data_IF_582961738930
#
_entry.id   IF_582961738930
#
_cell.length_a   1.000
_cell.length_b   1.000
_cell.length_c   1.000
_cell.angle_alpha   90.00
_cell.angle_beta   90.00
_cell.angle_gamma   90.00
#
_symmetry.space_group_name_H-M   'P 1'
#
loop_
_entity.id
_entity.type
_entity.pdbx_description
1 polymer ?
#
# COMPACT_ATOMS: atom_id res chain seq x y z
N UNK A 1 -16.38 -13.51 -7.56
CA UNK A 1 -16.55 -14.38 -8.44
C UNK A 1 -16.89 -15.64 -8.51
N UNK A 2 -15.99 -16.41 -7.84
CA UNK A 2 -16.11 -17.91 -7.09
C UNK A 2 -17.11 -18.53 -6.61
N UNK A 3 -17.38 -17.64 -5.76
CA UNK A 3 -18.68 -18.40 -5.11
C UNK A 3 -20.31 -17.59 -6.31
N UNK A 4 -20.31 -16.62 -6.28
CA UNK A 4 -21.44 -16.32 -6.84
C UNK A 4 -21.44 -16.51 -8.36
N UNK A 5 -20.24 -16.94 -9.27
CA UNK A 5 -20.44 -16.81 -11.00
C UNK A 5 -20.08 -18.11 -10.95
N UNK A 6 -20.08 -19.07 -10.00
CA UNK A 6 -19.24 -20.55 -10.23
C UNK A 6 -18.07 -20.71 -10.94
N UNK A 7 -17.00 -19.89 -10.64
CA UNK A 7 -15.94 -19.63 -11.59
C UNK A 7 -14.66 -20.78 -10.86
N UNK A 8 -15.08 -21.98 -11.00
CA UNK A 8 -14.03 -22.64 -10.35
C UNK A 8 -12.69 -23.10 -10.70
N UNK A 9 -12.25 -22.89 -12.02
CA UNK A 9 -10.90 -23.02 -12.62
C UNK A 9 -10.49 -21.63 -13.12
N UNK A 10 -9.07 -21.96 -12.83
CA UNK A 10 -7.88 -21.05 -12.41
C UNK A 10 -6.90 -21.17 -13.26
N UNK A 11 -6.71 -20.31 -14.13
CA UNK A 11 -5.58 -20.15 -14.96
C UNK A 11 -4.66 -19.48 -13.88
N UNK A 12 -3.41 -20.21 -13.17
CA UNK A 12 -1.97 -19.22 -13.00
C UNK A 12 -1.38 -18.94 -13.73
N UNK A 13 -0.63 -17.79 -14.35
CA UNK A 13 -0.24 -17.27 -15.56
C UNK A 13 1.06 -16.93 -15.01
N UNK A 14 2.25 -17.43 -15.24
CA UNK A 14 3.51 -16.62 -14.68
C UNK A 14 4.55 -16.63 -16.13
N UNK A 15 4.50 -15.01 -16.51
CA UNK A 15 5.42 -14.57 -17.55
C UNK A 15 6.94 -14.42 -16.86
N UNK A 16 7.29 -15.47 -18.22
CA UNK A 16 9.20 -15.68 -18.06
C UNK A 16 9.52 -14.15 -17.67
N UNK A 17 10.38 -13.90 -16.86
CA UNK A 17 11.49 -12.70 -16.77
C UNK A 17 10.93 -11.36 -17.53
N UNK A 18 9.51 -11.22 -16.70
CA UNK A 18 8.59 -10.12 -17.32
C UNK A 18 9.42 -8.61 -17.35
N UNK A 19 10.42 -8.45 -16.28
CA UNK A 19 10.91 -7.00 -16.08
C UNK A 19 11.99 -6.94 -16.97
N UNK A 20 12.44 -7.76 -17.35
CA UNK A 20 13.47 -8.20 -18.10
C UNK A 20 13.76 -8.34 -19.75
N UNK A 21 12.20 -8.38 -20.14
CA UNK A 21 11.94 -9.09 -21.32
C UNK A 21 10.33 -7.66 -21.90
N UNK A 22 10.72 -6.48 -21.06
CA UNK A 22 10.27 -5.59 -21.88
C UNK A 22 9.91 -5.13 -22.83
N UNK A 23 9.65 -4.77 -24.13
CA UNK A 23 10.32 -4.29 -25.19
C UNK A 23 10.03 -2.64 -25.15
N UNK A 24 11.10 -2.12 -25.31
CA UNK A 24 11.14 -0.72 -24.83
C UNK A 24 9.97 0.61 -25.84
N UNK A 25 10.72 0.11 -27.05
CA UNK A 25 9.68 0.43 -28.50
C UNK A 25 8.39 0.36 -28.15
N UNK A 26 8.04 -0.85 -27.89
CA UNK A 26 6.24 -1.47 -27.87
C UNK A 26 5.55 -0.52 -26.43
N UNK A 27 6.52 -0.53 -25.27
CA UNK A 27 6.58 0.30 -24.27
C UNK A 27 5.94 1.96 -24.58
N UNK A 28 6.89 2.72 -25.50
CA UNK A 28 6.92 4.31 -25.86
C UNK A 28 5.78 4.50 -26.89
N UNK A 29 5.45 3.28 -27.29
CA UNK A 29 3.67 3.53 -28.49
C UNK A 29 2.86 3.00 -27.59
N UNK A 30 2.81 2.09 -26.27
CA UNK A 30 1.31 2.22 -25.63
C UNK A 30 1.34 3.46 -24.72
N UNK A 31 2.47 4.16 -24.50
CA UNK A 31 2.52 5.80 -23.58
C UNK A 31 1.75 6.66 -24.22
N UNK A 32 2.45 6.35 -25.75
CA UNK A 32 1.45 7.24 -26.74
C UNK A 32 0.65 7.11 -27.28
N UNK A 33 -0.28 6.10 -27.11
CA UNK A 33 -1.66 5.82 -27.41
C UNK A 33 -2.22 5.87 -26.07
N UNK A 34 -1.81 5.81 -24.71
CA UNK A 34 -2.06 6.49 -24.14
C UNK A 34 -2.41 7.83 -23.89
N UNK A 35 -2.45 8.60 -24.80
CA UNK A 35 -2.12 10.33 -24.96
C UNK A 35 -1.41 10.66 -24.25
N UNK A 36 -0.18 10.55 -23.83
CA UNK A 36 1.05 10.63 -23.32
C UNK A 36 1.70 10.93 -24.65
N UNK A 37 1.97 12.19 -25.26
CA UNK A 37 2.62 13.06 -26.82
C UNK A 37 3.40 14.05 -26.21
N UNK A 38 3.88 14.28 -25.22
CA UNK A 38 5.26 14.75 -24.88
C UNK A 38 6.93 14.10 -25.28
N UNK A 39 6.90 14.68 -26.54
CA UNK A 39 8.49 14.04 -27.20
C UNK A 39 9.55 14.25 -26.21
N UNK A 40 9.84 14.80 -25.60
CA UNK A 40 10.58 15.53 -24.38
C UNK A 40 10.64 14.40 -22.94
N UNK A 41 9.50 14.11 -22.92
CA UNK A 41 9.49 13.10 -21.49
C UNK A 41 9.61 11.63 -21.99
N UNK A 42 8.71 11.11 -23.13
CA UNK A 42 9.09 10.45 -24.22
C UNK A 42 10.54 9.63 -24.13
N UNK A 43 11.41 10.75 -24.69
CA UNK A 43 12.95 10.75 -24.45
C UNK A 43 13.71 10.24 -23.44
N UNK A 44 12.99 10.92 -22.36
CA UNK A 44 13.50 10.83 -20.80
C UNK A 44 12.97 9.43 -20.34
N UNK A 45 11.95 9.00 -21.05
CA UNK A 45 11.32 7.77 -20.46
C UNK A 45 12.29 6.42 -21.19
N UNK A 46 12.75 6.63 -22.19
CA UNK A 46 13.65 6.00 -22.95
C UNK A 46 15.39 5.54 -22.97
N UNK A 47 15.26 6.76 -22.24
CA UNK A 47 16.88 7.24 -21.78
C UNK A 47 17.01 6.16 -20.19
N UNK A 48 15.42 6.34 -19.41
CA UNK A 48 16.22 5.79 -18.29
C UNK A 48 15.93 4.54 -18.33
N UNK A 49 15.46 3.96 -19.44
CA UNK A 49 15.08 1.99 -20.19
C UNK A 49 16.27 1.63 -20.37
N UNK A 50 17.14 2.45 -21.34
CA UNK A 50 18.58 2.26 -21.80
C UNK A 50 19.83 2.14 -20.56
N UNK A 51 18.93 3.21 -19.52
CA UNK A 51 19.97 3.27 -18.44
C UNK A 51 21.26 2.07 -17.65
N UNK A 52 22.69 2.03 -18.17
CA UNK A 52 23.04 1.08 -17.88
C UNK A 52 22.96 0.53 -16.13
N UNK A 53 23.16 -1.02 -16.45
CA UNK A 53 23.06 -1.67 -14.69
C UNK A 53 24.39 -2.00 -14.31
N UNK A 54 24.75 -1.90 -13.37
CA UNK A 54 26.46 -1.98 -12.74
C UNK A 54 25.60 -3.25 -11.79
N UNK A 55 26.53 -4.49 -12.27
CA UNK A 55 26.16 -5.71 -11.66
C UNK A 55 26.95 -5.53 -10.36
N UNK A 56 26.59 -6.62 -9.51
CA UNK A 56 27.25 -7.13 -8.14
C UNK A 56 28.91 -7.14 -8.67
N UNK A 57 29.26 -7.54 -9.66
CA UNK A 57 30.75 -7.73 -9.67
C UNK A 57 31.65 -6.70 -10.50
N UNK A 58 30.39 -5.62 -10.73
CA UNK A 58 31.39 -4.45 -11.32
C UNK A 58 31.38 -4.24 -12.83
N UNK A 59 30.82 -5.37 -13.12
CA UNK A 59 30.28 -5.05 -14.77
C UNK A 59 28.99 -4.15 -15.37
N UNK A 60 29.44 -3.72 -16.49
CA UNK A 60 28.38 -2.48 -16.72
C UNK A 60 27.34 -3.18 -17.91
N UNK A 61 26.28 -3.73 -17.70
CA UNK A 61 25.22 -4.25 -19.01
C UNK A 61 24.38 -2.68 -19.76
N UNK A 62 24.10 -2.89 -20.64
CA UNK A 62 23.31 -1.83 -21.33
C UNK A 62 22.63 -2.65 -21.79
N UNK A 63 21.29 -2.77 -21.58
CA UNK A 63 20.14 -2.91 -21.20
C UNK A 63 19.02 -2.54 -23.00
N UNK A 64 18.74 -3.84 -23.63
CA UNK A 64 18.30 -3.29 -25.08
C UNK A 64 16.57 -3.85 -24.64
N UNK A 65 16.14 -4.15 -23.75
CA UNK A 65 15.07 -4.63 -23.44
C UNK A 65 14.69 -4.83 -21.90
N UNK A 66 13.94 -4.65 -21.24
CA UNK A 66 13.39 -4.66 -19.75
C UNK A 66 12.93 -3.43 -19.07
N UNK A 67 13.00 -3.47 -18.01
CA UNK A 67 12.62 -2.43 -17.07
C UNK A 67 13.28 -2.67 -15.74
N UNK A 68 14.31 -1.34 -15.15
CA UNK A 68 15.19 -1.75 -14.50
C UNK A 68 14.72 -1.98 -12.74
N UNK A 69 15.15 -3.06 -12.46
CA UNK A 69 14.59 -3.57 -10.95
C UNK A 69 15.20 -2.73 -10.11
N UNK A 70 14.12 -2.50 -8.95
CA UNK A 70 14.21 -1.47 -8.26
C UNK A 70 13.81 0.32 -8.54
N UNK A 71 13.53 0.41 -9.95
CA UNK A 71 13.76 1.71 -10.59
C UNK A 71 12.31 2.24 -9.61
N UNK A 72 12.20 3.64 -9.77
CA UNK A 72 10.71 3.96 -9.13
C UNK A 72 9.77 3.93 -10.26
N UNK A 73 9.82 4.54 -11.58
CA UNK A 73 8.79 4.22 -12.83
C UNK A 73 8.58 2.68 -12.90
N UNK A 74 9.43 1.77 -12.73
CA UNK A 74 9.32 0.15 -13.08
C UNK A 74 7.93 -0.57 -12.89
N UNK A 75 7.64 -0.30 -11.70
CA UNK A 75 6.15 -0.84 -11.47
C UNK A 75 5.27 -0.50 -12.32
N UNK A 76 5.09 1.32 -12.68
CA UNK A 76 4.53 1.84 -13.08
C UNK A 76 4.23 1.51 -14.97
N UNK A 77 5.69 1.34 -15.24
CA UNK A 77 5.55 1.21 -16.66
C UNK A 77 5.23 -0.12 -17.60
N UNK A 78 5.56 -1.23 -16.46
CA UNK A 78 5.10 -2.50 -16.31
C UNK A 78 3.71 -2.98 -16.70
N UNK A 79 2.64 -1.64 -15.88
CA UNK A 79 1.69 -1.98 -15.32
C UNK A 79 0.89 -1.39 -16.94
N UNK A 80 1.62 -0.71 -17.84
CA UNK A 80 1.76 0.35 -19.26
C UNK A 80 1.58 -1.02 -19.99
N UNK A 81 2.60 -1.96 -19.88
CA UNK A 81 2.40 -2.79 -20.87
C UNK A 81 1.96 -4.30 -20.60
N UNK A 82 1.15 -4.03 -19.16
CA UNK A 82 0.23 -5.26 -18.97
C UNK A 82 -1.33 -4.17 -19.29
N UNK A 83 -1.75 -3.40 -19.45
CA UNK A 83 -2.90 -3.13 -19.20
C UNK A 83 -3.49 -3.30 -21.23
N UNK A 84 -2.62 -3.52 -22.00
CA UNK A 84 -3.33 -4.00 -23.13
C UNK A 84 -4.07 -5.32 -23.32
N UNK A 85 -2.91 -6.38 -22.44
CA UNK A 85 -3.87 -7.77 -21.65
C UNK A 85 -4.86 -7.86 -21.07
N UNK A 86 -5.27 -6.52 -19.83
CA UNK A 86 -6.35 -6.19 -19.20
C UNK A 86 -7.62 -6.26 -20.24
N UNK A 87 -7.41 -5.08 -21.41
CA UNK A 87 -8.55 -4.90 -21.77
C UNK A 87 -8.80 -5.75 -23.23
N UNK A 88 -8.05 -6.60 -23.71
CA UNK A 88 -7.85 -7.52 -23.98
C UNK A 88 -8.89 -8.65 -23.75
N UNK A 89 -8.24 -8.97 -22.73
CA UNK A 89 -9.06 -10.06 -21.91
C UNK A 89 -10.95 -9.91 -21.65
N UNK A 90 -10.68 -8.69 -21.06
CA UNK A 90 -11.81 -7.68 -20.37
C UNK A 90 -12.83 -7.83 -21.80
N UNK A 91 -12.38 -7.63 -23.21
CA UNK A 91 -13.21 -7.47 -24.20
C UNK A 91 -13.77 -8.80 -25.21
N UNK A 92 -13.34 -10.03 -24.41
CA UNK A 92 -13.67 -11.21 -24.59
C UNK A 92 -14.70 -11.85 -24.08
N UNK A 93 -15.23 -11.09 -23.00
CA UNK A 93 -16.31 -11.30 -21.86
C UNK A 93 -17.00 -10.15 -21.53
N UNK A 94 -16.14 -9.56 -20.69
CA UNK A 94 -17.04 -8.14 -19.62
C UNK A 94 -17.85 -7.39 -20.55
N UNK A 95 -16.59 -6.80 -21.64
CA UNK A 95 -17.15 -5.71 -22.22
C UNK A 95 -17.19 -5.97 -24.16
N UNK A 96 -18.01 -7.24 -23.99
CA UNK A 96 -18.38 -7.89 -25.25
C UNK A 96 -19.38 -7.06 -25.64
N UNK A 97 -19.60 -6.58 -26.84
CA UNK A 97 -20.73 -5.59 -27.26
C UNK A 97 -21.86 -6.74 -27.31
N UNK A 98 -23.15 -6.18 -27.37
CA UNK A 98 -24.46 -6.89 -27.46
C UNK A 98 -25.34 -6.23 -28.70
N UNK A 99 -26.03 -6.57 -29.49
CA UNK A 99 -26.85 -6.14 -30.66
C UNK A 99 -28.15 -6.03 -29.96
N UNK A 100 -28.54 -6.19 -28.78
CA UNK A 100 -29.44 -6.13 -28.05
C UNK A 100 -29.23 -4.92 -26.62
N UNK A 101 -30.20 -3.94 -26.73
CA UNK A 101 -29.64 -3.08 -25.48
C UNK A 101 -30.15 -3.12 -24.11
N UNK A 102 -29.61 -4.29 -23.16
CA UNK A 102 -30.36 -4.68 -22.02
C UNK A 102 -30.48 -3.31 -20.96
N UNK A 103 -31.78 -2.98 -20.33
CA UNK A 103 -31.75 -2.19 -19.16
C UNK A 103 -30.93 -2.98 -18.01
N UNK A 104 -29.84 -2.46 -17.67
CA UNK A 104 -29.20 -2.28 -16.52
C UNK A 104 -29.27 -2.15 -15.46
N UNK A 105 -29.94 -2.14 -14.32
CA UNK A 105 -29.96 -2.13 -13.03
C UNK A 105 -28.26 -1.41 -12.50
N UNK A 106 -28.65 -0.06 -12.06
CA UNK A 106 -27.09 0.62 -11.35
C UNK A 106 -26.91 -0.22 -9.74
N UNK A 107 -25.73 -0.91 -9.57
CA UNK A 107 -25.92 -1.06 -7.52
C UNK A 107 -25.43 -0.10 -7.19
N UNK A 108 -25.41 -0.11 -5.58
CA UNK A 108 -24.80 1.20 -4.78
C UNK A 108 -23.78 1.47 -5.36
N UNK A 109 -22.56 1.11 -5.75
CA UNK A 109 -20.79 0.96 -5.55
C UNK A 109 -21.13 1.80 -7.63
N UNK A 110 -22.35 1.90 -7.81
CA UNK A 110 -22.17 2.63 -9.51
C UNK A 110 -22.10 1.50 -10.62
N UNK A 111 -21.50 0.39 -10.04
CA UNK A 111 -21.35 -0.36 -11.28
C UNK A 111 -22.48 -1.22 -12.13
N UNK A 112 -22.84 -1.44 -13.19
CA UNK A 112 -23.66 -1.86 -14.29
C UNK A 112 -24.07 -3.59 -13.51
N UNK A 113 -25.18 -3.64 -13.67
CA UNK A 113 -25.82 -5.68 -12.81
C UNK A 113 -25.57 -5.75 -14.41
N UNK A 114 -24.79 -6.65 -14.90
CA UNK A 114 -24.61 -7.30 -16.17
C UNK A 114 -24.93 -8.73 -17.04
N UNK A 115 -26.08 -9.35 -15.09
CA UNK A 115 -26.24 -10.20 -14.94
C UNK A 115 -27.14 -11.18 -16.33
N UNK A 116 -28.22 -10.31 -16.81
CA UNK A 116 -29.00 -10.89 -17.50
C UNK A 116 -28.06 -10.73 -19.32
N UNK A 117 -27.11 -10.15 -19.41
CA UNK A 117 -26.65 -10.08 -20.43
C UNK A 117 -25.51 -11.13 -20.30
N UNK A 118 -24.84 -11.69 -19.32
CA UNK A 118 -23.80 -12.77 -18.92
C UNK A 118 -24.89 -14.09 -18.77
N UNK A 119 -26.49 -13.85 -18.64
CA UNK A 119 -26.74 -14.92 -18.70
C UNK A 119 -27.47 -15.07 -19.94
N UNK A 120 -27.72 -14.31 -21.04
CA UNK A 120 -27.91 -14.59 -22.44
C UNK A 120 -26.23 -14.93 -23.31
N UNK A 121 -25.15 -14.39 -22.82
CA UNK A 121 -24.34 -15.27 -23.70
C UNK A 121 -23.65 -16.80 -23.24
N UNK A 122 -24.41 -17.05 -21.83
CA UNK A 122 -24.09 -17.92 -21.58
C UNK A 122 -24.87 -19.42 -22.54
N UNK A 123 -26.28 -18.49 -23.30
CA UNK A 123 -27.11 -19.31 -23.60
C UNK A 123 -27.31 -19.59 -24.75
N UNK A 124 -27.00 -18.14 -25.20
CA UNK A 124 -27.02 -18.00 -27.22
C UNK A 124 -25.83 -18.04 -27.94
N UNK A 125 -24.41 -18.22 -26.77
CA UNK A 125 -23.46 -18.20 -27.73
C UNK A 125 -22.50 -19.16 -27.26
N UNK A 126 -21.37 -19.61 -28.52
CA UNK A 126 -19.90 -19.93 -28.16
C UNK A 126 -19.04 -19.18 -27.24
N UNK A 127 -19.09 -17.71 -26.36
CA UNK A 127 -18.40 -17.02 -25.73
C UNK A 127 -17.77 -17.90 -24.65
N UNK A 128 -16.18 -17.91 -23.90
CA UNK A 128 -15.83 -18.52 -22.96
C UNK A 128 -15.87 -17.07 -21.98
N UNK A 129 -16.59 -17.56 -20.78
CA UNK A 129 -16.84 -17.02 -19.68
C UNK A 129 -15.13 -16.23 -19.07
N UNK A 130 -14.97 -15.79 -18.39
CA UNK A 130 -13.12 -15.45 -18.35
C UNK A 130 -13.29 -13.85 -17.48
N UNK A 131 -12.34 -13.73 -16.57
CA UNK A 131 -12.06 -12.64 -16.05
C UNK A 131 -10.59 -12.92 -15.69
N UNK A 132 -9.83 -11.50 -15.44
CA UNK A 132 -8.76 -11.58 -15.24
C UNK A 132 -8.49 -10.41 -13.69
N UNK A 133 -7.54 -11.14 -13.11
CA UNK A 133 -7.29 -10.08 -11.49
C UNK A 133 -5.73 -10.45 -11.61
N UNK A 134 -5.42 -9.16 -11.88
CA UNK A 134 -3.49 -8.97 -11.89
C UNK A 134 -3.45 -7.97 -10.84
N UNK A 135 -2.00 -8.48 -10.53
CA UNK A 135 -0.96 -7.44 -9.51
C UNK A 135 0.01 -7.77 -10.35
N UNK A 136 0.50 -6.40 -10.86
CA UNK A 136 2.24 -6.88 -11.68
C UNK A 136 1.73 -7.42 -12.40
N UNK A 137 2.72 -8.59 -12.63
CA UNK A 137 3.07 -9.57 -13.47
C UNK A 137 2.37 -10.84 -13.20
N UNK A 138 1.79 -10.80 -12.07
CA UNK A 138 0.91 -12.00 -11.10
C UNK A 138 -0.11 -11.67 -11.62
N UNK A 139 -0.78 -12.84 -12.62
CA UNK A 139 -2.30 -13.10 -12.96
C UNK A 139 -3.12 -14.42 -13.21
N UNK A 140 -4.04 -13.86 -12.43
CA UNK A 140 -5.22 -15.38 -12.61
C UNK A 140 -6.29 -15.03 -13.48
N UNK A 141 -6.52 -16.43 -14.47
CA UNK A 141 -8.00 -16.23 -15.17
C UNK A 141 -9.02 -17.07 -14.98
N UNK A 142 -10.00 -16.50 -14.29
CA UNK A 142 -10.68 -17.51 -13.57
C UNK A 142 -12.21 -18.03 -14.90
N UNK A 143 -12.41 -19.31 -14.65
CA UNK A 143 -13.03 -19.39 -15.39
C UNK A 143 -13.90 -20.77 -14.86
N UNK A 144 -15.62 -21.03 -15.71
CA UNK A 144 -16.12 -22.08 -15.05
C UNK A 144 -16.10 -22.79 -15.71
N UNK A 145 -15.62 -23.44 -16.73
CA UNK A 145 -15.14 -25.00 -16.94
C UNK A 145 -13.70 -25.30 -17.56
N UNK A 146 -12.82 -26.39 -16.96
CA UNK A 146 -11.65 -26.40 -17.61
C UNK A 146 -11.56 -26.43 -18.91
N UNK A 147 -12.62 -27.53 -19.77
CA UNK A 147 -12.13 -27.21 -21.43
C UNK A 147 -12.56 -25.52 -21.65
N UNK A 148 -13.07 -23.96 -20.77
CA UNK A 148 -12.65 -23.24 -21.14
C UNK A 148 -11.40 -22.53 -20.91
N UNK A 149 -10.77 -23.03 -19.62
CA UNK A 149 -9.76 -22.76 -19.37
C UNK A 149 -8.30 -22.96 -19.83
N UNK A 150 -8.50 -24.02 -20.37
CA UNK A 150 -7.16 -24.77 -21.49
C UNK A 150 -7.22 -23.80 -22.54
N UNK A 151 -8.44 -23.95 -23.40
CA UNK A 151 -8.54 -22.82 -24.59
C UNK A 151 -8.30 -21.06 -24.25
N UNK A 152 -8.61 -20.87 -23.03
CA UNK A 152 -8.01 -19.42 -22.83
C UNK A 152 -6.55 -19.17 -22.40
N UNK A 153 -5.74 -20.47 -21.89
CA UNK A 153 -4.76 -20.51 -21.77
C UNK A 153 -3.74 -20.37 -22.97
N UNK A 154 -3.93 -20.96 -24.08
CA UNK A 154 -3.36 -21.40 -25.26
C UNK A 154 -3.26 -19.76 -25.98
N UNK A 155 -4.83 -19.30 -25.85
CA UNK A 155 -4.95 -18.21 -26.67
C UNK A 155 -4.17 -16.95 -25.71
N UNK A 156 -3.97 -16.95 -24.33
CA UNK A 156 -3.57 -16.09 -23.92
C UNK A 156 -1.61 -16.15 -23.96
N UNK A 157 -1.12 -17.28 -24.23
CA UNK A 157 -0.08 -17.35 -24.31
C UNK A 157 0.54 -17.45 -25.76
N UNK A 158 -0.24 -17.14 -26.74
CA UNK A 158 -0.31 -16.93 -28.12
C UNK A 158 -0.64 -15.47 -28.03
N UNK A 159 -1.06 -14.61 -27.43
CA UNK A 159 -1.43 -13.08 -27.49
C UNK A 159 -0.21 -12.88 -26.51
N UNK A 160 0.64 -12.95 -25.95
CA UNK A 160 2.09 -11.91 -25.18
C UNK A 160 2.64 -12.79 -25.76
N UNK A 161 2.90 -13.45 -26.63
CA UNK A 161 3.84 -13.99 -27.80
C UNK A 161 3.91 -13.00 -28.70
N UNK A 162 2.47 -12.98 -29.47
CA UNK A 162 2.52 -11.72 -30.56
C UNK A 162 2.33 -10.95 -30.25
N UNK A 163 1.76 -10.34 -29.55
CA UNK A 163 1.75 -8.86 -29.45
C UNK A 163 2.58 -8.08 -28.20
N UNK A 164 3.17 -8.90 -27.10
CA UNK A 164 4.25 -7.70 -26.68
C UNK A 164 5.49 -8.75 -26.56
N UNK A 165 5.68 -9.83 -27.08
CA UNK A 165 6.95 -10.68 -27.24
C UNK A 165 7.93 -11.34 -26.08
N UNK A 166 6.44 -11.86 -24.97
CA UNK A 166 6.36 -12.18 -23.90
C UNK A 166 6.51 -13.54 -23.52
N UNK A 167 6.97 -14.37 -23.03
CA UNK A 167 6.84 -15.71 -23.39
C UNK A 167 6.02 -16.08 -21.71
N UNK A 168 5.41 -17.12 -21.73
CA UNK A 168 4.79 -17.70 -20.45
C UNK A 168 5.65 -19.14 -19.72
N UNK A 169 6.11 -19.22 -18.57
CA UNK A 169 6.77 -19.68 -18.05
C UNK A 169 5.82 -21.12 -17.67
N UNK A 170 5.98 -22.39 -18.81
CA UNK A 170 4.95 -23.61 -18.48
C UNK A 170 5.03 -24.70 -17.38
N UNK A 171 6.51 -23.98 -16.66
CA UNK A 171 6.68 -25.00 -15.48
C UNK A 171 5.69 -24.40 -14.48
N UNK A 172 5.87 -23.08 -14.16
CA UNK A 172 5.47 -22.37 -13.04
C UNK A 172 4.05 -22.32 -13.24
N UNK A 173 3.29 -22.12 -14.99
CA UNK A 173 1.67 -21.70 -15.12
C UNK A 173 0.66 -23.25 -14.95
N UNK A 174 -0.24 -22.80 -14.69
CA UNK A 174 -1.24 -24.22 -14.24
C UNK A 174 -2.50 -23.87 -13.94
N UNK A 175 -3.44 -24.89 -14.06
CA UNK A 175 -4.57 -25.18 -14.36
C UNK A 175 -5.29 -25.35 -13.22
N UNK A 176 -5.59 -24.74 -12.14
CA UNK A 176 -6.29 -25.40 -10.75
C UNK A 176 -7.84 -25.25 -10.51
N UNK A 177 -8.18 -26.51 -10.38
CA UNK A 177 -9.47 -26.72 -9.99
C UNK A 177 -9.59 -26.47 -8.50
N UNK A 178 -10.49 -25.16 -8.22
CA UNK A 178 -10.56 -24.79 -7.17
C UNK A 178 -11.48 -25.71 -5.83
N UNK A 179 -12.33 -26.33 -6.39
CA UNK A 179 -12.69 -27.87 -5.27
C UNK A 179 -11.96 -28.53 -5.10
N UNK A 180 -10.93 -28.56 -5.76
CA UNK A 180 -9.98 -29.71 -5.15
C UNK A 180 -8.60 -29.13 -4.40
N UNK A 181 -8.13 -28.32 -5.25
CA UNK A 181 -6.84 -27.71 -4.41
C UNK A 181 -6.84 -26.22 -4.32
N UNK A 182 -5.80 -25.59 -3.35
CA UNK A 182 -6.14 -24.25 -3.29
C UNK A 182 -4.99 -23.84 -4.79
N UNK A 183 -5.19 -22.50 -4.97
CA UNK A 183 -4.53 -21.10 -5.38
C UNK A 183 -4.12 -20.73 -4.71
N UNK A 184 -2.84 -20.53 -5.31
CA UNK A 184 -1.92 -18.86 -4.16
C UNK A 184 -1.84 -18.01 -5.20
N UNK A 185 -1.81 -17.04 -4.45
CA UNK A 185 -2.02 -15.49 -4.79
C UNK A 185 -1.74 -14.61 -3.60
N UNK A 186 -0.70 -13.79 -3.96
CA UNK A 186 -0.21 -12.61 -3.02
C UNK A 186 0.09 -12.95 -1.42
N UNK A 187 0.09 -13.98 -1.12
CA UNK A 187 0.66 -14.77 -0.06
C UNK A 187 -0.82 -15.48 0.44
N UNK A 188 -1.76 -15.12 0.15
CA UNK A 188 -3.07 -16.09 0.56
C UNK A 188 -3.63 -17.05 -0.54
N UNK A 189 -3.56 -18.54 0.02
CA UNK A 189 -4.20 -19.32 -0.85
C UNK A 189 -5.56 -19.48 -1.04
N UNK A 190 -6.44 -19.95 -1.58
CA UNK A 190 -7.64 -19.61 -1.52
C UNK A 190 -8.21 -21.33 -2.35
N UNK A 191 -9.46 -21.74 -1.33
CA UNK A 191 -10.53 -22.99 -2.19
C UNK A 191 -11.84 -23.20 -1.95
N UNK A 192 -12.19 -23.25 -2.39
CA UNK A 192 -13.93 -23.26 -3.01
C UNK A 192 -14.03 -24.93 -1.97
N UNK A 193 -14.50 -24.24 -1.29
CA UNK A 193 -14.71 -25.66 0.32
C UNK A 193 -16.80 -25.75 0.07
N UNK A 194 -17.57 -26.90 0.08
CA UNK A 194 -18.80 -27.12 0.12
C UNK A 194 -19.20 -27.33 1.22
N UNK A 195 -20.11 -25.71 1.50
CA UNK A 195 -21.02 -25.57 2.90
C UNK A 195 -22.62 -25.81 2.54
N UNK A 196 -23.28 -26.62 2.92
CA UNK A 196 -24.50 -27.21 2.41
C UNK A 196 -24.89 -27.74 1.00
N UNK A 197 -25.84 -26.67 0.35
CA UNK A 197 -25.90 -27.09 -0.99
C UNK A 197 -25.18 -25.94 -1.85
N UNK A 198 -24.64 -25.54 -1.04
CA UNK A 198 -23.29 -24.12 -2.31
C UNK A 198 -21.82 -24.37 -1.77
N UNK A 199 -20.82 -24.09 -3.00
CA UNK A 199 -19.29 -23.90 -2.44
C UNK A 199 -19.17 -22.28 -1.82
N UNK A 200 -18.21 -22.21 -0.52
CA UNK A 200 -18.14 -20.90 -0.43
C UNK A 200 -16.53 -20.97 -0.28
N UNK A 201 -15.81 -19.35 -0.73
CA UNK A 201 -14.59 -19.43 -0.76
C UNK A 201 -13.29 -19.98 0.92
N UNK A 202 -13.12 -20.42 1.32
CA UNK A 202 -11.92 -20.25 2.07
C UNK A 202 -10.72 -19.33 1.69
N UNK A 203 -10.31 -18.81 2.32
CA UNK A 203 -8.82 -18.11 2.39
C UNK A 203 -8.07 -18.62 3.35
N UNK A 204 -6.75 -18.55 3.46
CA UNK A 204 -5.81 -18.65 4.61
C UNK A 204 -4.05 -18.16 3.75
N UNK A 205 -3.72 -17.29 5.01
CA UNK A 205 -2.14 -17.35 4.60
C UNK A 205 -1.50 -19.11 3.75
N UNK A 206 -0.49 -18.43 2.35
CA UNK A 206 -0.02 -19.29 2.65
C UNK A 206 0.74 -20.56 3.55
N UNK A 207 1.22 -21.53 3.40
CA UNK A 207 2.17 -22.21 4.90
C UNK A 207 3.43 -21.42 4.34
N UNK A 208 4.30 -20.73 3.25
CA UNK A 208 5.37 -20.11 3.53
C UNK A 208 5.67 -18.76 3.86
N UNK A 209 4.17 -18.23 3.94
CA UNK A 209 3.98 -16.56 4.71
C UNK A 209 3.81 -17.20 5.58
N UNK A 210 3.00 -18.12 6.68
CA UNK A 210 3.46 -18.70 7.85
C UNK A 210 4.61 -18.71 8.17
N UNK A 211 5.06 -19.56 8.10
CA UNK A 211 6.34 -20.07 8.67
C UNK A 211 7.49 -18.60 8.23
N UNK A 212 7.55 -17.90 7.57
CA UNK A 212 8.14 -16.42 7.26
C UNK A 212 7.66 -15.70 8.60
N UNK A 213 6.94 -15.61 8.23
CA UNK A 213 6.49 -14.26 9.45
C UNK A 213 6.52 -14.83 10.81
N UNK A 214 5.89 -15.92 11.46
CA UNK A 214 6.80 -16.68 12.42
C UNK A 214 7.86 -16.52 12.80
N UNK A 215 8.86 -17.14 11.62
CA UNK A 215 10.27 -17.02 11.79
C UNK A 215 11.07 -15.29 12.50
N UNK A 216 10.44 -14.19 11.59
CA UNK A 216 11.06 -12.80 12.03
C UNK A 216 10.21 -12.31 13.25
N UNK A 217 8.98 -13.19 13.64
CA UNK A 217 8.52 -12.87 15.27
C UNK A 217 9.47 -13.20 16.03
N UNK A 218 9.71 -14.34 15.98
CA UNK A 218 10.79 -15.46 16.67
C UNK A 218 12.47 -14.66 17.01
N UNK A 219 12.97 -14.31 16.00
CA UNK A 219 13.83 -13.49 15.81
C UNK A 219 13.81 -12.63 16.74
N UNK A 220 12.87 -11.18 16.39
CA UNK A 220 12.50 -10.30 17.09
C UNK A 220 12.00 -10.27 18.64
N UNK A 221 11.87 -11.96 19.20
CA UNK A 221 11.73 -12.18 20.33
C UNK A 221 13.07 -12.43 20.74
N UNK A 222 14.18 -13.04 20.13
CA UNK A 222 15.33 -13.15 20.87
C UNK A 222 16.34 -12.23 20.45
N UNK A 223 15.90 -10.93 19.99
CA UNK A 223 16.56 -9.63 20.12
C UNK A 223 15.84 -8.79 20.98
N UNK A 224 14.91 -8.93 21.74
CA UNK A 224 14.52 -8.49 22.63
C UNK A 224 15.01 -8.68 24.17
N UNK A 225 15.18 -10.08 24.09
CA UNK A 225 15.97 -11.22 24.87
C UNK A 225 17.44 -10.94 25.65
N UNK A 226 18.04 -10.37 24.53
CA UNK A 226 19.75 -9.85 24.41
C UNK A 226 19.89 -8.48 24.91
N UNK A 227 18.41 -7.87 24.81
CA UNK A 227 19.11 -6.62 25.26
C UNK A 227 18.90 -6.37 26.86
N UNK A 228 19.96 -5.59 26.91
CA UNK A 228 19.99 -5.00 28.53
C UNK A 228 19.23 -3.63 28.99
N UNK A 229 19.62 -2.64 27.68
CA UNK A 229 19.23 -1.27 27.96
C UNK A 229 17.57 -1.01 27.84
N UNK A 230 17.05 -0.55 28.77
CA UNK A 230 15.78 -0.25 29.00
C UNK A 230 15.31 0.49 27.61
N UNK A 231 15.74 1.69 27.16
CA UNK A 231 14.97 2.18 26.28
C UNK A 231 15.15 1.65 24.50
N UNK A 232 15.94 0.90 24.84
CA UNK A 232 16.55 -0.16 23.57
C UNK A 232 15.12 -1.50 23.31
N UNK A 233 15.21 -1.51 24.61
CA UNK A 233 13.80 -3.09 25.32
C UNK A 233 12.89 -2.39 24.69
N UNK A 234 12.45 -1.54 25.43
CA UNK A 234 11.22 -0.59 24.31
C UNK A 234 10.87 -0.21 23.18
N UNK A 235 12.09 -0.14 22.22
CA UNK A 235 12.67 -0.25 20.79
C UNK A 235 11.90 -1.07 20.01
N UNK A 236 12.30 -2.41 20.60
CA UNK A 236 12.70 -3.57 20.07
C UNK A 236 10.98 -4.12 19.78
N UNK A 237 10.73 -3.90 21.49
CA UNK A 237 9.44 -4.56 21.86
C UNK A 237 8.32 -3.83 20.70
N UNK A 238 8.30 -1.98 20.83
CA UNK A 238 7.72 -1.84 19.72
C UNK A 238 7.30 -2.05 18.02
N UNK A 239 9.05 -2.19 17.67
CA UNK A 239 9.29 -2.89 16.59
C UNK A 239 8.66 -4.53 16.12
N UNK A 240 8.61 -5.29 17.69
CA UNK A 240 7.54 -6.62 17.52
C UNK A 240 6.75 -6.25 16.91
N UNK A 241 5.50 -5.04 17.95
CA UNK A 241 4.38 -4.73 17.64
C UNK A 241 3.84 -4.29 16.43
N UNK A 242 4.39 -3.46 15.98
CA UNK A 242 4.65 -3.19 14.31
C UNK A 242 4.96 -4.05 13.23
N UNK A 243 5.04 -5.15 13.76
CA UNK A 243 5.64 -6.67 12.69
C UNK A 243 4.04 -7.34 12.77
N UNK A 244 3.87 -7.12 14.24
CA UNK A 244 2.35 -7.77 14.15
C UNK A 244 1.26 -7.24 13.74
N UNK A 245 1.20 -5.98 13.95
CA UNK A 245 0.29 -4.89 13.03
C UNK A 245 0.38 -4.90 11.60
N UNK A 246 1.40 -5.21 11.29
CA UNK A 246 1.96 -5.46 9.74
C UNK A 246 0.76 -6.59 9.33
N UNK A 247 1.41 -7.39 10.04
CA UNK A 247 0.45 -9.06 9.66
C UNK A 247 -0.65 -9.29 9.66
N UNK A 248 -1.31 -8.59 11.02
CA UNK A 248 -2.95 -8.33 10.65
C UNK A 248 -3.27 -7.37 9.74
N UNK A 249 -2.90 -6.35 9.58
CA UNK A 249 -2.94 -5.25 8.17
C UNK A 249 -3.42 -6.26 6.93
N UNK A 250 -2.48 -6.54 6.83
CA UNK A 250 -2.46 -7.33 5.51
C UNK A 250 -3.10 -8.12 4.91
N UNK A 251 -3.08 -9.62 6.00
CA UNK A 251 -3.55 -10.58 6.02
C UNK A 251 -5.21 -10.56 6.77
N UNK A 252 -5.69 -9.93 7.53
CA UNK A 252 -6.91 -9.61 8.02
C UNK A 252 -8.25 -9.92 6.79
N UNK A 253 -8.24 -9.93 5.83
CA UNK A 253 -9.06 -10.27 4.51
C UNK A 253 -9.22 -11.61 4.37
N UNK A 254 -8.03 -12.65 4.98
CA UNK A 254 -8.37 -13.88 4.93
C UNK A 254 -9.12 -14.68 5.75
N UNK A 255 -10.09 -15.69 4.98
CA UNK A 255 -11.52 -15.59 5.80
C UNK A 255 -11.29 -16.66 7.49
N UNK A 256 -9.99 -17.35 7.17
CA UNK A 256 -9.21 -18.65 8.03
C UNK A 256 -8.33 -17.92 8.99
N UNK A 257 -8.34 -16.18 9.16
CA UNK A 257 -7.31 -15.83 9.47
C UNK A 257 -6.60 -15.47 11.06
N UNK A 258 -7.77 -15.89 11.67
CA UNK A 258 -8.00 -16.51 13.23
C UNK A 258 -6.83 -17.90 13.35
N UNK A 259 -7.16 -18.76 12.85
CA UNK A 259 -6.87 -19.95 12.62
C UNK A 259 -5.25 -20.11 12.19
N UNK A 260 -4.61 -19.51 11.41
CA UNK A 260 -3.56 -18.80 10.65
C UNK A 260 -2.58 -18.30 11.60
N UNK A 261 -3.03 -17.04 12.74
CA UNK A 261 -2.37 -16.66 13.69
C UNK A 261 -2.66 -16.91 14.92
N UNK A 262 -3.59 -17.98 15.24
CA UNK A 262 -3.37 -18.94 16.21
C UNK A 262 -2.12 -19.89 16.06
N UNK A 263 -2.09 -20.76 14.96
CA UNK A 263 -0.50 -21.25 15.10
C UNK A 263 0.50 -20.69 15.10
N UNK A 264 0.58 -19.38 14.66
CA UNK A 264 2.03 -18.47 14.96
C UNK A 264 2.51 -18.25 16.20
N UNK A 265 1.19 -17.89 17.11
CA UNK A 265 1.06 -17.65 18.23
C UNK A 265 1.59 -18.70 19.66
N UNK A 266 1.10 -19.78 19.09
CA UNK A 266 2.01 -20.82 20.06
C UNK A 266 3.61 -20.98 19.63
N UNK A 267 3.68 -20.71 18.39
CA UNK A 267 5.20 -20.75 18.26
C UNK A 267 6.01 -19.84 19.19
N UNK A 268 5.56 -18.31 18.43
CA UNK A 268 5.95 -17.03 19.30
C UNK A 268 5.64 -16.97 20.76
N UNK A 269 4.69 -17.43 21.18
CA UNK A 269 4.00 -17.46 22.79
C UNK A 269 5.43 -18.47 23.67
N UNK A 270 5.79 -19.60 22.75
CA UNK A 270 6.52 -20.49 23.34
C UNK A 270 7.71 -20.14 23.65
N UNK A 271 8.37 -19.53 22.81
CA UNK A 271 9.86 -18.90 22.43
C UNK A 271 9.79 -17.72 23.50
N UNK A 272 9.04 -16.76 24.28
CA UNK A 272 8.52 -15.76 24.42
C UNK A 272 8.65 -16.06 26.14
N UNK A 273 7.99 -17.17 26.34
CA UNK A 273 7.81 -17.64 27.78
C UNK A 273 9.08 -17.95 28.56
N UNK A 274 10.24 -18.53 27.26
CA UNK A 274 11.47 -19.37 27.60
C UNK A 274 13.05 -18.32 27.34
N UNK A 275 12.41 -17.60 26.55
CA UNK A 275 13.19 -16.62 26.48
C UNK A 275 13.37 -14.98 27.28
N UNK A 276 12.28 -14.26 27.79
CA UNK A 276 11.83 -13.64 28.57
C UNK A 276 11.22 -14.38 29.82
N UNK A 277 11.48 -15.22 30.29
CA UNK A 277 11.67 -15.85 31.54
C UNK A 277 11.92 -14.63 32.56
N UNK A 278 11.10 -14.70 33.74
CA UNK A 278 11.03 -13.59 34.75
C UNK A 278 10.56 -11.57 33.99
N UNK A 279 10.76 -11.29 33.07
CA UNK A 279 10.43 -10.17 32.30
C UNK A 279 9.15 -10.23 31.90
N UNK A 280 8.68 -11.32 31.33
CA UNK A 280 7.37 -11.18 30.84
C UNK A 280 6.28 -11.21 31.77
N UNK A 281 5.43 -10.43 31.73
CA UNK A 281 4.27 -10.48 32.79
C UNK A 281 3.04 -10.19 31.97
N UNK A 282 1.82 -11.16 33.03
CA UNK A 282 0.29 -10.64 32.11
C UNK A 282 -0.38 -9.51 32.76
N UNK A 283 0.17 -9.10 34.27
CA UNK A 283 -0.26 -7.45 34.58
C UNK A 283 0.69 -6.30 34.11
N UNK A 284 -0.14 -5.54 33.92
CA UNK A 284 0.15 -4.12 33.16
C UNK A 284 -0.90 -3.02 32.81
N UNK A 285 -0.45 -2.21 32.21
CA UNK A 285 -1.05 -0.91 31.84
C UNK A 285 -1.09 -0.57 30.44
N UNK A 286 -1.71 -0.98 29.74
CA UNK A 286 -2.04 -0.55 28.28
C UNK A 286 -2.11 1.11 28.26
N UNK A 287 -0.35 1.84 27.78
CA UNK A 287 -0.47 3.20 27.26
C UNK A 287 -0.86 3.26 26.06
N UNK A 288 -0.90 2.02 24.89
CA UNK A 288 -0.66 2.22 23.80
C UNK A 288 -2.45 2.48 23.49
N UNK A 289 -2.99 3.90 22.93
CA UNK A 289 -4.02 4.07 22.31
C UNK A 289 -4.54 2.99 21.22
N UNK A 290 -4.11 2.73 20.55
CA UNK A 290 -4.27 1.59 18.95
C UNK A 290 -4.06 0.75 19.54
N UNK A 291 -2.96 -0.03 21.01
CA UNK A 291 -3.69 -1.09 21.33
C UNK A 291 -4.63 -1.54 22.51
N UNK A 292 -5.11 -0.46 22.65
CA UNK A 292 -6.31 -0.29 23.84
C UNK A 292 -7.35 -1.06 22.84
N UNK A 293 -7.34 0.11 21.66
CA UNK A 293 -8.71 0.34 20.92
C UNK A 293 -8.74 -1.07 20.32
N UNK A 294 -7.60 -1.89 20.05
CA UNK A 294 -7.54 -3.30 18.94
C UNK A 294 -7.52 -4.33 19.52
N UNK A 295 -7.08 -3.94 20.37
CA UNK A 295 -6.12 -5.98 21.34
C UNK A 295 -6.59 -5.76 22.82
N UNK A 296 -7.76 -4.54 23.28
CA UNK A 296 -7.52 -4.63 24.95
C UNK A 296 -8.71 -5.80 25.23
N UNK A 297 -9.25 -6.18 24.85
CA UNK A 297 -10.22 -7.67 25.14
C UNK A 297 -9.26 -8.72 25.11
N UNK A 298 -8.24 -8.62 24.43
CA UNK A 298 -7.61 -10.01 24.87
C UNK A 298 -6.98 -10.73 25.72
N UNK A 299 -7.25 -11.72 25.85
CA UNK A 299 -6.27 -12.28 27.14
C UNK A 299 -5.13 -12.64 26.96
N UNK A 300 -4.53 -12.74 26.02
CA UNK A 300 -3.24 -12.98 25.26
C UNK A 300 -1.94 -11.61 25.18
N UNK A 301 -3.03 -10.63 25.60
CA UNK A 301 -1.56 -9.21 25.90
C UNK A 301 -0.42 -9.69 27.06
N UNK A 302 0.29 -9.19 26.83
CA UNK A 302 1.49 -9.42 27.78
C UNK A 302 2.52 -8.19 27.94
N UNK A 303 3.00 -7.58 28.60
CA UNK A 303 3.93 -6.67 29.21
C UNK A 303 5.41 -7.02 29.11
N UNK A 304 6.21 -6.06 29.10
CA UNK A 304 7.58 -6.07 28.92
C UNK A 304 8.04 -4.70 29.46
N UNK A 305 8.47 -4.89 30.71
CA UNK A 305 8.70 -3.63 31.82
C UNK A 305 7.52 -2.61 31.40
N UNK A 306 7.85 -1.42 31.09
CA UNK A 306 6.27 -0.15 30.57
C UNK A 306 5.83 -0.40 29.11
N UNK A 307 6.52 -1.52 28.75
CA UNK A 307 5.79 -1.47 27.38
C UNK A 307 4.44 -2.77 26.76
N UNK A 308 3.54 -2.81 26.38
CA UNK A 308 3.06 -3.36 25.74
C UNK A 308 2.86 -4.69 25.00
N UNK A 309 2.92 -5.57 24.79
CA UNK A 309 3.27 -6.64 23.55
C UNK A 309 1.96 -7.29 23.38
N UNK A 310 2.01 -6.49 21.77
CA UNK A 310 0.83 -7.11 20.73
C UNK A 310 0.65 -8.90 20.55
N UNK A 311 -0.69 -9.23 20.89
CA UNK A 311 -1.36 -9.99 20.60
C UNK A 311 -1.51 -10.61 19.31
N UNK A 312 -0.17 -11.22 18.73
CA UNK A 312 -0.67 -11.85 17.24
C UNK A 312 -1.74 -12.84 17.06
N UNK A 313 -2.01 -13.81 18.04
CA UNK A 313 -3.54 -14.83 17.57
C UNK A 313 -4.91 -14.16 17.70
N UNK A 314 -4.65 -12.70 18.21
CA UNK A 314 -5.80 -12.19 18.28
C UNK A 314 -6.21 -11.25 17.22
N UNK A 315 -6.92 -11.92 16.28
CA UNK A 315 -7.65 -11.43 14.97
C UNK A 315 -8.82 -11.65 14.38
N UNK A 316 -9.60 -11.36 14.03
CA UNK A 316 -10.87 -10.88 13.42
C UNK A 316 -10.95 -11.00 11.68
N UNK A 317 -11.24 -11.76 10.94
CA UNK A 317 -11.48 -11.98 9.70
C UNK A 317 -12.05 -10.19 9.32
N UNK A 318 -11.56 -9.52 8.29
CA UNK A 318 -12.54 -8.41 7.86
C UNK A 318 -13.05 -8.51 6.53
N UNK A 319 -14.17 -8.39 6.02
CA UNK A 319 -15.05 -8.07 4.84
C UNK A 319 -14.37 -6.58 4.32
N UNK A 320 -13.54 -7.26 3.11
CA UNK A 320 -12.90 -6.44 2.36
C UNK A 320 -13.86 -5.52 1.92
N UNK A 321 -13.60 -3.95 1.95
CA UNK A 321 -14.42 -2.69 1.41
C UNK A 321 -14.67 -3.19 -0.33
N UNK A 322 -15.50 -3.08 -0.85
CA UNK A 322 -15.64 -2.88 -2.19
C UNK A 322 -15.25 -1.39 -2.62
N UNK A 323 -14.60 -1.32 -4.02
CA UNK A 323 -14.06 0.04 -4.38
C UNK A 323 -14.99 0.57 -5.19
N UNK A 324 -15.55 2.00 -4.50
CA UNK A 324 -16.85 2.45 -5.00
C UNK A 324 -16.11 3.04 -6.39
N UNK A 325 -16.75 2.91 -7.62
CA UNK A 325 -16.42 3.11 -8.97
C UNK A 325 -15.94 4.75 -8.88
N UNK A 326 -16.90 5.62 -7.99
CA UNK A 326 -16.25 7.16 -7.92
C UNK A 326 -14.77 7.11 -7.24
N UNK A 327 -14.23 6.35 -6.32
CA UNK A 327 -13.15 6.26 -5.72
C UNK A 327 -11.61 5.80 -6.91
N UNK A 328 -11.61 7.70 -7.64
CA UNK A 328 -10.40 7.62 -8.91
C UNK A 328 -9.56 8.41 -8.27
N UNK A 329 -7.77 8.36 -8.30
CA UNK A 329 -7.23 9.69 -7.79
C UNK A 329 -7.13 10.60 -8.91
N UNK A 330 -7.50 9.93 -10.34
CA UNK A 330 -7.67 11.06 -11.63
C UNK A 330 -8.68 12.21 -11.56
N UNK A 331 -9.33 11.51 -10.81
CA UNK A 331 -10.48 12.97 -10.96
C UNK A 331 -11.06 14.11 -9.40
N UNK A 332 -11.18 14.84 -9.69
CA UNK A 332 -11.41 15.57 -8.47
C UNK A 332 -12.51 14.78 -7.52
N UNK A 333 -13.52 15.00 -8.38
CA UNK A 333 -14.43 13.60 -6.91
C UNK A 333 -13.90 12.34 -6.75
N UNK A 334 -13.26 11.78 -7.01
CA UNK A 334 -12.56 10.75 -6.64
C UNK A 334 -11.42 10.35 -6.08
N UNK A 335 -10.80 12.03 -5.60
CA UNK A 335 -10.11 12.60 -4.94
C UNK A 335 -10.82 13.28 -3.41
N UNK A 336 -11.36 13.69 -3.78
CA UNK A 336 -12.44 14.13 -3.00
C UNK A 336 -13.10 13.24 -2.11
N UNK A 337 -13.51 12.02 -2.61
CA UNK A 337 -14.01 10.66 -1.23
C UNK A 337 -12.91 9.76 -1.29
N UNK A 338 -11.57 9.61 -1.82
CA UNK A 338 -10.39 8.94 -0.95
C UNK A 338 -10.44 9.83 0.09
N UNK A 339 -9.96 11.54 0.17
CA UNK A 339 -9.56 11.93 1.32
C UNK A 339 -10.52 12.28 2.04
N UNK A 340 -11.97 11.96 1.84
CA UNK A 340 -12.52 12.16 2.82
C UNK A 340 -12.68 11.96 4.26
N UNK A 341 -12.04 11.04 4.77
CA UNK A 341 -11.39 10.57 5.95
C UNK A 341 -10.22 10.81 5.87
N UNK A 342 -9.36 11.48 5.84
CA UNK A 342 -8.02 11.96 6.34
C UNK A 342 -8.16 12.70 7.08
N UNK A 343 -9.43 13.77 7.40
CA UNK A 343 -9.49 14.97 8.31
C UNK A 343 -8.42 16.13 7.90
N UNK A 344 -8.22 15.99 6.29
CA UNK A 344 -7.05 16.96 5.86
C UNK A 344 -7.86 17.77 5.08
N UNK A 345 -7.92 19.31 5.08
CA UNK A 345 -8.40 19.77 4.41
C UNK A 345 -7.65 19.70 2.44
N UNK A 346 -8.14 19.45 1.71
CA UNK A 346 -8.27 18.73 0.28
C UNK A 346 -8.04 19.54 -0.53
N UNK A 347 -8.63 21.04 -0.60
CA UNK A 347 -8.38 22.08 -1.23
C UNK A 347 -7.03 22.69 -0.55
N UNK A 348 -6.74 22.72 0.27
CA UNK A 348 -5.19 23.13 0.93
C UNK A 348 -4.21 22.45 0.44
N UNK A 349 -4.10 21.32 0.43
CA UNK A 349 -3.62 20.47 0.07
C UNK A 349 -3.19 20.07 -1.47
N UNK A 350 -4.28 20.33 -2.19
CA UNK A 350 -4.25 20.80 -3.91
C UNK A 350 -3.10 21.55 -3.97
N UNK A 351 -3.70 22.93 -3.69
CA UNK A 351 -3.28 24.05 -4.00
C UNK A 351 -1.40 24.01 -3.21
N UNK A 352 -1.17 23.38 -1.94
CA UNK A 352 -0.20 23.70 -1.52
C UNK A 352 0.70 22.40 -3.07
N UNK A 353 0.47 21.27 -3.24
CA UNK A 353 1.09 20.85 -4.44
C UNK A 353 0.68 21.26 -5.75
N UNK A 354 0.29 22.42 -6.04
CA UNK A 354 0.25 23.33 -7.06
C UNK A 354 1.31 24.37 -6.90
N UNK A 355 1.56 24.67 -5.64
CA UNK A 355 2.28 25.97 -5.78
C UNK A 355 4.05 25.29 -6.23
N UNK A 356 4.50 26.47 -7.22
CA UNK A 356 5.79 26.36 -7.71
C UNK A 356 6.25 27.48 -7.13
N UNK A 357 7.56 27.16 -6.16
CA UNK A 357 8.86 27.81 -5.05
C UNK A 357 9.69 27.71 -6.15
N UNK A 358 10.54 28.30 -6.85
CA UNK A 358 11.73 28.10 -7.98
C UNK A 358 12.85 28.57 -6.93
N UNK A 359 13.07 28.75 -5.82
CA UNK A 359 14.01 29.06 -4.87
C UNK A 359 14.25 27.69 -4.08
N UNK A 360 13.34 26.89 -4.02
CA UNK A 360 13.34 25.63 -2.87
C UNK A 360 13.22 24.09 -3.79
N UNK A 361 14.73 23.44 -3.39
CA UNK A 361 14.64 21.92 -3.76
C UNK A 361 13.38 21.32 -3.55
N UNK A 362 13.85 20.35 -4.27
CA UNK A 362 12.60 19.59 -5.19
C UNK A 362 12.26 18.65 -3.49
N UNK A 363 13.10 18.33 -3.18
CA UNK A 363 12.97 17.53 -1.42
C UNK A 363 12.63 18.60 -0.46
N UNK A 364 12.31 19.39 -0.30
CA UNK A 364 11.56 20.53 0.32
C UNK A 364 9.91 20.51 0.06
N UNK A 365 10.11 20.70 -0.95
CA UNK A 365 8.44 20.55 -2.01
C UNK A 365 7.70 19.58 -1.50
N UNK A 366 8.97 18.50 -1.93
CA UNK A 366 7.38 16.78 -1.46
C UNK A 366 7.23 16.70 -0.18
N UNK A 367 8.53 16.92 1.07
CA UNK A 367 8.48 17.16 2.28
C UNK A 367 7.58 17.97 3.05
N UNK A 368 7.17 19.25 2.34
CA UNK A 368 5.96 20.24 2.76
C UNK A 368 4.77 19.53 2.53
N UNK A 369 4.44 18.95 1.15
CA UNK A 369 3.03 18.20 1.23
C UNK A 369 2.94 16.91 2.26
N UNK A 370 4.58 16.24 2.52
CA UNK A 370 4.16 15.09 3.04
C UNK A 370 3.85 15.31 4.87
N UNK A 371 4.77 16.51 5.35
CA UNK A 371 3.90 17.49 6.77
C UNK A 371 2.88 17.64 6.76
N UNK A 372 2.69 18.40 5.46
CA UNK A 372 1.01 19.13 6.25
C UNK A 372 -0.09 17.81 6.17
N UNK A 373 0.14 16.79 5.15
CA UNK A 373 -0.56 15.25 5.29
C UNK A 373 -0.18 14.71 6.85
N UNK A 374 0.87 14.51 7.29
CA UNK A 374 1.12 13.99 8.46
C UNK A 374 0.62 14.31 9.95
N UNK A 375 0.89 16.12 10.00
CA UNK A 375 0.28 16.76 10.83
C UNK A 375 -1.38 17.34 10.90
N UNK A 376 -1.92 16.47 9.79
CA UNK A 376 -3.67 16.54 9.50
C UNK A 376 -3.75 18.30 9.29
N UNK A 377 -2.63 18.66 8.67
CA UNK A 377 -3.03 19.85 8.22
C UNK A 377 -3.01 21.23 8.98
N UNK A 378 -2.84 20.46 10.37
CA UNK A 378 -2.24 21.65 11.73
C UNK A 378 -0.94 22.23 11.64
N UNK A 379 -1.23 23.04 12.49
CA UNK A 379 -0.01 23.69 12.74
C UNK A 379 0.61 22.81 13.95
N UNK A 380 1.84 22.43 13.97
CA UNK A 380 2.65 21.22 15.09
C UNK A 380 2.94 22.01 16.28
N UNK A 381 2.92 23.44 16.66
CA UNK A 381 3.31 24.26 18.03
C UNK A 381 1.26 24.22 18.45
N UNK A 382 0.65 25.07 17.95
CA UNK A 382 -0.95 25.47 18.32
C UNK A 382 -1.82 24.27 18.15
N UNK A 383 -1.40 22.90 17.25
CA UNK A 383 -2.48 22.19 17.07
C UNK A 383 -4.18 22.81 16.23
N UNK A 384 -3.82 23.89 15.74
CA UNK A 384 -5.13 24.49 15.09
C UNK A 384 -4.70 24.51 13.58
N UNK A 385 -6.10 24.42 12.63
CA UNK A 385 -5.99 24.09 11.79
C UNK A 385 -5.23 25.21 11.11
N UNK A 386 -4.87 25.24 9.42
CA UNK A 386 -3.48 26.09 8.85
C UNK A 386 -4.15 26.24 7.48
N UNK A 387 -4.54 27.57 6.86
CA UNK A 387 -4.75 27.85 5.94
C UNK A 387 -4.04 27.98 4.76
N UNK A 388 -4.24 28.02 3.62
CA UNK A 388 -2.85 28.21 2.37
C UNK A 388 -2.00 29.50 3.06
N UNK A 389 -2.28 30.40 3.20
CA UNK A 389 -2.05 31.54 3.26
C UNK A 389 -0.90 31.41 4.86
N UNK A 390 -1.67 30.31 5.87
CA UNK A 390 -1.17 31.07 7.05
C UNK A 390 -0.05 29.55 7.10
N UNK A 391 0.48 28.82 6.10
CA UNK A 391 1.43 27.67 6.29
C UNK A 391 2.76 28.12 6.08
N UNK A 392 3.73 27.72 7.12
CA UNK A 392 5.07 27.99 6.96
C UNK A 392 5.65 26.51 6.80
N UNK A 393 6.84 26.07 6.02
CA UNK A 393 7.42 24.74 6.19
C UNK A 393 8.80 25.22 6.78
N UNK A 394 9.25 25.28 8.11
CA UNK A 394 10.07 25.63 9.08
C UNK A 394 11.41 24.96 9.54
N UNK A 395 12.17 24.94 9.08
CA UNK A 395 13.46 24.54 9.34
C UNK A 395 14.00 24.05 10.63
N UNK A 396 13.88 23.24 11.43
CA UNK A 396 14.20 23.15 12.76
C UNK A 396 15.36 24.05 13.03
N UNK A 397 16.29 23.10 12.63
CA UNK A 397 18.07 23.90 12.21
C UNK A 397 17.74 24.11 11.07
N UNK A 398 18.26 25.67 11.28
CA UNK A 398 18.18 26.94 10.04
C UNK A 398 19.37 25.88 8.94
N UNK A 399 18.87 26.91 7.47
CA UNK A 399 20.18 26.27 6.60
C UNK A 399 21.15 26.73 7.05
N UNK A 400 21.53 28.30 7.35
CA UNK A 400 22.33 28.67 7.62
C UNK A 400 23.75 28.31 8.75
N UNK A 401 22.91 27.58 9.78
CA UNK A 401 23.54 26.35 10.93
C UNK A 401 23.48 24.96 10.43
N UNK A 402 23.51 24.65 8.98
CA UNK A 402 24.11 23.44 8.38
C UNK A 402 22.62 22.45 8.34
N UNK A 403 21.83 23.21 8.60
CA UNK A 403 19.80 22.30 8.36
C UNK A 403 19.62 22.00 6.76
N UNK A 404 19.34 20.52 6.97
CA UNK A 404 18.67 20.00 5.25
C UNK A 404 17.64 20.67 5.23
N UNK A 405 17.22 20.26 4.08
CA UNK A 405 15.90 19.84 3.75
C UNK A 405 14.69 18.45 3.70
N UNK A 406 15.57 17.78 4.08
CA UNK A 406 15.12 16.33 4.72
C UNK A 406 14.33 16.40 5.87
N UNK A 407 12.89 15.54 5.73
CA UNK A 407 11.57 15.89 6.33
C UNK A 407 11.71 15.70 8.19
N UNK A 408 12.71 15.25 8.19
CA UNK A 408 12.97 15.08 10.08
C UNK A 408 13.71 16.06 10.73
N UNK A 409 14.31 17.23 9.85
CA UNK A 409 14.09 18.48 10.29
C UNK A 409 12.89 19.57 9.46
N UNK A 410 12.31 19.08 8.74
CA UNK A 410 11.29 19.97 8.64
C UNK A 410 9.85 19.83 9.43
N UNK A 411 9.15 21.19 9.37
CA UNK A 411 7.75 21.47 10.32
C UNK A 411 7.19 22.25 10.14
N UNK A 412 5.73 21.92 9.66
CA UNK A 412 4.54 23.02 8.99
C UNK A 412 4.45 23.60 10.97
N UNK A 413 4.29 25.10 10.36
CA UNK A 413 3.64 25.89 11.67
C UNK A 413 3.02 27.14 11.05
N UNK A 414 2.32 27.52 11.93
CA UNK A 414 1.73 28.70 11.03
C UNK A 414 2.22 29.91 11.54
N UNK A 415 2.42 31.06 10.19
CA UNK A 415 3.29 31.87 9.80
C UNK A 415 3.63 32.65 11.01
N UNK A 416 2.53 33.24 11.97
CA UNK A 416 2.86 33.86 13.76
C UNK A 416 3.72 33.15 14.18
N UNK A 417 3.56 31.49 14.50
CA UNK A 417 4.55 30.86 15.17
C UNK A 417 6.05 31.14 14.71
N UNK A 418 6.16 30.90 13.31
CA UNK A 418 7.21 30.56 12.72
C UNK A 418 7.92 32.13 13.17
N UNK A 419 7.14 33.26 12.53
CA UNK A 419 7.94 34.62 13.42
C UNK A 419 8.72 34.84 14.63
N UNK A 420 7.23 34.39 15.67
CA UNK A 420 7.65 34.09 16.82
C UNK A 420 9.35 33.41 17.15
N UNK A 421 9.15 32.12 16.59
CA UNK A 421 10.26 31.20 16.20
C UNK A 421 11.77 32.08 16.20
N UNK A 422 11.65 33.06 15.35
CA UNK A 422 13.20 33.65 15.00
C UNK A 422 12.75 35.05 15.43
N UNK A 423 12.21 35.57 16.37
CA UNK A 423 12.11 36.73 16.88
C UNK A 423 12.90 36.77 18.06
N UNK A 424 13.58 38.12 18.33
CA UNK A 424 14.74 38.13 19.34
C UNK A 424 14.48 39.74 19.97
N UNK A 425 13.53 40.59 19.14
CA UNK A 425 13.29 41.76 20.23
C UNK A 425 12.30 41.85 21.07
N UNK A 426 12.06 41.99 22.03
CA UNK A 426 11.54 41.93 23.06
C UNK A 426 9.76 42.33 22.76
N UNK A 427 9.22 43.55 21.91
CA UNK A 427 8.07 44.06 21.62
C UNK A 427 7.66 43.19 20.49
N UNK A 428 8.78 42.77 19.74
CA UNK A 428 7.99 41.75 18.88
C UNK A 428 7.43 40.20 19.40
N UNK A 429 8.41 39.78 20.21
CA UNK A 429 8.11 38.90 21.11
C UNK A 429 6.98 38.90 21.63
N UNK A 430 6.30 39.85 23.09
CA UNK A 430 5.53 40.29 23.40
C UNK A 430 4.16 40.59 22.36
N UNK A 431 4.33 40.97 20.86
CA UNK A 431 3.40 41.14 19.97
C UNK A 431 3.02 40.07 19.87
N UNK A 432 3.80 38.74 19.47
CA UNK A 432 3.57 37.60 18.92
C UNK A 432 2.64 36.62 19.87
N UNK A 433 3.09 36.62 21.19
CA UNK A 433 2.82 36.17 22.55
C UNK A 433 1.39 36.48 22.75
N UNK A 434 0.79 38.10 22.65
CA UNK A 434 -0.25 38.34 22.64
C UNK A 434 -1.69 37.83 21.60
N UNK A 435 -0.80 37.67 20.86
CA UNK A 435 -1.66 37.09 19.26
C UNK A 435 -1.76 35.58 19.10
N UNK A 436 -1.04 34.74 19.85
CA UNK A 436 -1.22 33.58 19.80
C UNK A 436 -1.50 32.97 21.29
N UNK A 437 -1.30 33.44 22.22
CA UNK A 437 -1.91 33.44 23.29
C UNK A 437 -1.82 31.72 23.95
N UNK A 438 -0.28 31.18 23.80
CA UNK A 438 -0.07 30.10 23.90
C UNK A 438 -0.40 29.33 25.53
N UNK A 439 -0.81 28.59 25.43
CA UNK A 439 -0.65 27.50 26.69
C UNK A 439 0.52 26.97 27.39
N UNK A 440 0.48 26.82 28.50
CA UNK A 440 2.19 26.02 29.30
C UNK A 440 2.80 25.05 28.33
N UNK A 441 1.59 23.89 27.61
CA UNK A 441 1.75 22.89 26.48
C UNK A 441 2.73 23.55 25.17
N UNK A 442 1.83 24.39 24.41
CA UNK A 442 1.94 25.13 23.17
C UNK A 442 3.34 26.20 23.17
N UNK A 443 3.84 26.91 24.57
CA UNK A 443 4.48 27.16 24.80
C UNK A 443 6.34 26.44 24.72
N UNK A 444 6.04 25.38 25.66
CA UNK A 444 6.84 24.55 25.87
C UNK A 444 7.50 23.88 24.29
N UNK A 445 6.31 23.79 23.21
CA UNK A 445 6.79 22.99 22.29
C UNK A 445 7.36 24.07 21.07
N UNK A 446 7.37 25.12 21.48
CA UNK A 446 7.65 26.61 20.76
C UNK A 446 9.33 27.01 21.55
N UNK A 447 9.22 26.78 22.33
CA UNK A 447 10.65 27.25 23.21
C UNK A 447 11.70 25.72 22.65
N UNK A 448 11.74 24.60 22.02
CA UNK A 448 11.78 23.62 21.76
C UNK A 448 12.59 24.20 20.28
N UNK A 449 11.80 24.57 19.54
CA UNK A 449 11.68 25.26 18.04
C UNK A 449 12.72 26.54 18.26
N UNK A 450 12.85 27.12 18.82
CA UNK A 450 13.20 28.38 19.59
C UNK A 450 14.54 28.08 19.83
N UNK A 451 14.62 27.04 20.47
CA UNK A 451 16.80 26.50 20.81
C UNK A 451 17.00 26.09 19.43
N UNK A 452 15.95 25.29 18.88
CA UNK A 452 17.06 24.26 17.88
C UNK A 452 16.88 25.86 16.41
N UNK A 453 16.85 26.66 16.98
CA UNK A 453 16.71 28.16 15.80
C UNK A 453 17.76 28.80 16.43
N UNK A 454 18.45 28.38 17.21
CA UNK A 454 19.44 29.22 17.91
C UNK A 454 18.98 30.44 18.75
N UNK A 455 17.70 30.47 19.31
CA UNK A 455 17.05 31.52 19.86
C UNK A 455 16.87 31.00 21.16
N UNK A 456 17.08 31.88 22.54
CA UNK A 456 16.39 31.91 23.76
C UNK A 456 15.35 31.69 23.90
N UNK A 457 14.40 30.85 25.05
CA UNK A 457 13.25 30.28 25.39
C UNK A 457 12.26 31.30 25.76
N UNK A 458 11.12 31.88 25.97
CA UNK A 458 10.17 33.14 26.10
C UNK A 458 9.25 32.34 27.13
#
# INVERSE_FOLDING_TARGET
>A
MIQLQHLYYVVDVDIKGFFDNVNHTKLIQQIWHMGIRDKKLLCIIREMLKAPIVMPDGTVEHPANGTPQGGILSPLLSNVVLNELDWWIASQWENMPTSYEYKCEIRPNGTKNKSSIYGAFRNTTNLKEVYIIRYADDFKLFCRKRSDAEKIFIAVKQWLHDRLRLEVSEEKSKIINLKRHYSEFLGFELKAVKKRKSYVVKSHMTAKAISREKDKLIEQVKKIAHVQDRDEEAREVTLYNSMVFGIHNYYRFATMIATDCEQIHRNVSTVMKNRLYGRLTKKGHINEVYIRKNYGESKQIRFISSKTVAPVGYIQTKTPMFKKKKVCKYTPEGRAEIHKNLGINTTVMLALMRMKETRRSVEYMDNRISLYAAQYGRCAVTGKELWLDEIHCHHKLPVHMGGSDKYENLVIVHENVHRLIHATAPETITAYLNLIQPDKKTLAKLNILRVMAGNPEI
#
